data_IF_736652625133
#
_entry.id   IF_736652625133
#
_cell.length_a   1.000
_cell.length_b   1.000
_cell.length_c   1.000
_cell.angle_alpha   90.00
_cell.angle_beta   90.00
_cell.angle_gamma   90.00
#
_symmetry.space_group_name_H-M   'P 1'
#
loop_
_entity.id
_entity.type
_entity.pdbx_description
1 polymer ?
#
# COMPACT_ATOMS: atom_id res chain seq x y z
N UNK A 1 9.98 -6.04 -6.87
CA UNK A 1 9.84 -7.13 -5.59
C UNK A 1 8.63 -7.96 -5.79
N UNK A 2 8.77 -9.03 -5.24
CA UNK A 2 7.80 -10.29 -5.91
C UNK A 2 7.15 -10.79 -4.52
N UNK A 3 5.38 -10.90 -5.19
CA UNK A 3 4.52 -12.22 -4.20
C UNK A 3 3.97 -13.01 -5.06
N UNK A 4 4.37 -13.82 -4.76
CA UNK A 4 3.65 -14.80 -5.78
C UNK A 4 2.99 -15.90 -4.85
N UNK A 5 2.21 -17.14 -5.67
CA UNK A 5 0.86 -18.23 -5.18
C UNK A 5 0.74 -17.83 -3.44
N UNK A 6 0.41 -17.30 -2.78
CA UNK A 6 0.07 -16.43 -1.15
C UNK A 6 -1.18 -16.62 -0.72
N UNK A 7 -1.41 -16.89 0.41
CA UNK A 7 -2.93 -16.84 0.97
C UNK A 7 -2.23 -15.80 2.06
N UNK A 8 -2.91 -14.52 2.09
CA UNK A 8 -2.99 -13.63 3.61
C UNK A 8 -4.09 -13.05 4.28
N UNK A 9 -4.27 -13.47 5.46
CA UNK A 9 -5.04 -13.56 6.49
C UNK A 9 -4.70 -11.91 6.97
N UNK A 10 -5.45 -10.60 6.49
CA UNK A 10 -5.01 -9.66 7.22
C UNK A 10 -5.21 -9.69 8.63
N UNK A 11 -4.68 -8.91 9.64
CA UNK A 11 -4.65 -8.78 11.32
C UNK A 11 -4.97 -10.55 11.80
N UNK A 12 -4.34 -11.71 11.29
CA UNK A 12 -4.89 -12.58 11.62
C UNK A 12 -6.67 -13.20 11.52
N UNK A 13 -7.19 -12.05 10.94
CA UNK A 13 -8.62 -12.90 10.71
C UNK A 13 -8.93 -11.72 11.80
N UNK A 14 -8.60 -10.93 12.15
CA UNK A 14 -9.33 -9.58 13.35
C UNK A 14 -9.86 -8.28 12.41
N UNK A 15 -11.09 -7.68 12.79
CA UNK A 15 -11.56 -6.65 11.88
C UNK A 15 -10.68 -5.46 11.64
N UNK A 16 -10.18 -5.34 10.17
CA UNK A 16 -9.10 -4.31 10.16
C UNK A 16 -9.24 -3.89 8.66
N UNK A 17 -8.45 -2.75 7.89
CA UNK A 17 -8.49 -2.59 6.79
C UNK A 17 -7.68 -2.62 6.49
N UNK A 18 -7.19 -3.93 5.21
CA UNK A 18 -6.14 -4.21 5.09
C UNK A 18 -4.72 -3.27 4.30
N UNK A 19 -3.82 -3.58 4.77
CA UNK A 19 -2.88 -2.22 3.96
C UNK A 19 -1.62 -3.43 3.66
N UNK A 20 -1.49 -4.01 2.72
CA UNK A 20 -0.47 -5.03 2.35
C UNK A 20 1.26 -4.67 2.91
N UNK A 21 1.23 -3.48 2.13
CA UNK A 21 3.22 -3.47 2.50
C UNK A 21 3.11 -2.17 3.64
N UNK A 22 3.11 -2.05 4.68
CA UNK A 22 2.87 -0.79 5.47
C UNK A 22 4.17 -0.11 5.00
N UNK A 23 4.03 1.61 5.28
CA UNK A 23 5.44 2.58 5.47
C UNK A 23 4.67 3.54 6.16
N UNK A 24 5.59 4.26 6.30
CA UNK A 24 5.93 5.26 7.54
C UNK A 24 7.27 5.64 7.40
N UNK A 25 7.03 6.99 6.61
CA UNK A 25 8.32 8.11 6.22
C UNK A 25 8.16 8.80 5.03
N UNK A 26 7.39 9.81 6.42
CA UNK A 26 6.81 11.27 5.80
C UNK A 26 7.83 12.60 5.41
N UNK A 27 8.55 11.80 5.14
CA UNK A 27 10.10 12.62 4.33
C UNK A 27 10.74 14.15 5.58
N UNK A 28 10.83 13.90 6.55
CA UNK A 28 10.76 14.97 7.41
C UNK A 28 12.73 14.52 8.53
N UNK A 29 12.64 13.16 8.44
CA UNK A 29 13.56 12.61 8.79
C UNK A 29 15.24 12.37 8.05
N UNK A 30 16.03 12.95 8.25
CA UNK A 30 17.63 12.33 7.55
C UNK A 30 17.75 10.87 7.69
N UNK A 31 17.63 9.99 7.01
CA UNK A 31 18.71 9.08 7.30
C UNK A 31 19.78 9.12 6.78
N UNK A 32 20.16 9.84 5.96
CA UNK A 32 21.70 9.97 5.06
C UNK A 32 21.63 8.98 3.70
N UNK A 33 20.34 8.72 3.64
CA UNK A 33 20.56 8.84 2.24
C UNK A 33 18.69 8.62 1.37
N UNK A 34 18.89 8.85 0.29
CA UNK A 34 17.40 8.63 -0.47
C UNK A 34 16.56 7.41 0.01
N UNK A 35 15.43 7.57 0.70
CA UNK A 35 14.35 6.61 0.52
C UNK A 35 13.70 6.36 -0.29
N UNK A 36 13.33 4.96 -0.71
CA UNK A 36 12.37 4.38 -1.44
C UNK A 36 12.18 3.41 -1.49
N UNK A 37 11.01 3.38 -2.23
CA UNK A 37 10.05 1.46 -2.41
C UNK A 37 10.55 1.28 -3.61
N UNK A 38 10.26 -0.50 -3.79
CA UNK A 38 10.98 -0.80 -4.89
C UNK A 38 10.21 -0.03 -6.06
N UNK A 39 11.04 -0.22 -7.52
CA UNK A 39 10.01 0.89 -8.32
C UNK A 39 8.86 -0.14 -9.09
N UNK A 40 9.06 -1.21 -9.02
CA UNK A 40 8.27 -2.45 -9.54
C UNK A 40 8.06 -3.59 -8.59
N UNK A 41 6.78 -3.59 -8.14
CA UNK A 41 5.90 -4.78 -7.07
C UNK A 41 5.13 -5.94 -8.39
N UNK A 42 5.27 -7.11 -7.99
CA UNK A 42 4.74 -7.84 -9.51
C UNK A 42 3.90 -9.17 -8.13
N UNK A 43 2.23 -8.84 -8.23
CA UNK A 43 1.91 -9.33 -7.22
C UNK A 43 1.03 -10.69 -8.32
N UNK A 44 1.07 -11.93 -8.14
CA UNK A 44 0.88 -12.95 -9.42
C UNK A 44 0.08 -14.53 -7.88
N UNK A 45 -0.85 -14.74 -8.22
CA UNK A 45 -1.39 -15.64 -7.53
C UNK A 45 -1.53 -15.41 -5.97
N UNK A 46 -2.26 -14.43 -5.49
CA UNK A 46 -1.88 -13.58 -4.19
C UNK A 46 -3.60 -13.51 -4.08
N UNK A 47 -4.11 -14.59 -2.64
CA UNK A 47 -5.78 -14.71 -2.37
C UNK A 47 -5.72 -13.57 -0.99
N UNK A 48 -6.47 -12.96 -1.16
CA UNK A 48 -6.73 -12.24 0.51
C UNK A 48 -7.95 -12.12 1.14
N UNK A 49 -7.99 -12.47 2.69
CA UNK A 49 -8.91 -12.98 3.18
C UNK A 49 -9.79 -11.62 4.06
N UNK A 50 -10.50 -10.56 3.12
CA UNK A 50 -10.56 -9.37 3.38
C UNK A 50 -11.96 -9.65 4.05
N UNK A 51 -12.67 -10.69 4.22
CA UNK A 51 -14.40 -10.82 5.02
C UNK A 51 -14.21 -10.08 6.26
N UNK A 52 -13.35 -9.69 7.24
CA UNK A 52 -13.52 -8.86 8.36
C UNK A 52 -12.99 -7.52 8.24
N UNK A 53 -13.94 -6.74 8.08
CA UNK A 53 -13.62 -5.30 7.38
C UNK A 53 -14.30 -3.99 8.26
N UNK A 54 -14.81 -2.79 8.28
CA UNK A 54 -15.44 -2.34 8.73
C UNK A 54 -16.78 -2.10 7.64
N UNK A 55 -17.59 -1.53 7.82
CA UNK A 55 -18.46 -1.30 7.29
C UNK A 55 -18.79 -0.75 5.79
N UNK A 56 -17.75 0.63 6.30
CA UNK A 56 -17.56 1.21 5.01
C UNK A 56 -16.46 1.07 3.95
N UNK A 57 -15.85 -0.35 4.12
CA UNK A 57 -14.96 -0.72 3.55
C UNK A 57 -14.75 -0.67 1.73
N UNK A 58 -13.96 -0.40 1.09
CA UNK A 58 -14.13 -0.03 -0.69
C UNK A 58 -13.02 -1.28 -1.06
N UNK A 59 -12.40 -1.33 -0.44
CA UNK A 59 -11.03 -2.45 -1.32
C UNK A 59 -9.98 -1.62 -0.29
N UNK A 60 -8.93 -2.99 -0.11
CA UNK A 60 -7.47 -3.19 0.67
C UNK A 60 -6.97 -2.33 -0.10
N UNK A 61 -5.72 -1.89 0.48
CA UNK A 61 -4.56 -1.03 -0.26
C UNK A 61 -3.42 -2.07 -0.01
N UNK A 62 -2.85 -1.49 -1.20
CA UNK A 62 -1.21 -2.36 -1.42
C UNK A 62 -0.25 -1.84 -0.81
N UNK A 63 -0.38 -0.09 -0.06
CA UNK A 63 0.78 0.37 0.49
C UNK A 63 -0.43 1.53 1.65
N UNK A 64 0.54 1.27 2.23
CA UNK A 64 -0.29 2.54 3.60
C UNK A 64 0.34 3.89 3.22
N UNK A 65 -0.78 4.97 4.50
CA UNK A 65 -0.22 5.85 4.20
C UNK A 65 1.31 6.30 4.13
N UNK A 66 2.25 7.14 4.03
CA UNK A 66 3.52 7.11 4.69
C UNK A 66 3.39 8.15 5.26
N UNK A 67 2.88 9.45 5.55
CA UNK A 67 2.61 10.30 6.34
C UNK A 67 1.54 9.60 7.68
N UNK A 68 1.36 8.43 7.34
CA UNK A 68 0.79 8.18 9.28
C UNK A 68 1.72 8.35 10.04
N UNK A 69 1.43 8.62 11.17
CA UNK A 69 2.27 9.54 12.47
C UNK A 69 2.71 10.68 12.64
N UNK A 70 2.40 11.76 11.55
CA UNK A 70 2.62 12.86 11.39
C UNK A 70 1.77 13.67 12.82
N UNK A 71 2.15 14.34 13.55
CA UNK A 71 1.55 15.27 14.14
C UNK A 71 1.00 16.27 14.25
N UNK A 72 1.70 17.01 13.02
CA UNK A 72 1.14 18.34 12.45
C UNK A 72 1.01 18.11 11.30
N UNK A 73 0.09 19.46 10.85
CA UNK A 73 0.21 19.33 9.12
C UNK A 73 1.66 19.46 8.80
N UNK A 74 1.98 18.32 7.64
CA UNK A 74 3.17 18.19 7.38
C UNK A 74 3.06 19.40 5.65
N UNK A 75 4.24 19.79 5.70
CA UNK A 75 4.34 20.91 4.82
C UNK A 75 4.44 20.28 3.31
N UNK A 76 4.34 21.23 1.67
CA UNK A 76 4.15 20.74 0.70
C UNK A 76 5.49 20.35 0.57
N UNK A 77 6.72 21.20 0.84
CA UNK A 77 8.24 20.56 0.34
C UNK A 77 8.60 19.31 1.85
N UNK A 78 9.32 18.65 1.12
CA UNK A 78 9.91 17.51 2.74
C UNK A 78 11.60 17.55 2.04
N UNK A 79 12.43 17.99 3.01
CA UNK A 79 13.51 18.21 3.22
C UNK A 79 14.26 16.37 2.41
N UNK A 80 13.66 15.93 2.76
CA UNK A 80 14.00 14.24 2.67
C UNK A 80 12.73 13.24 2.23
N UNK A 81 12.19 13.72 0.56
CA UNK A 81 11.41 13.40 0.33
C UNK A 81 11.38 11.79 -0.25
N UNK A 82 10.45 10.96 0.73
CA UNK A 82 10.16 9.55 0.35
C UNK A 82 9.90 9.35 -0.98
N UNK A 83 10.11 8.71 -1.85
CA UNK A 83 9.92 7.80 -3.20
C UNK A 83 8.61 6.71 -3.14
N UNK A 84 7.76 6.95 -3.85
CA UNK A 84 6.99 5.96 -3.70
C UNK A 84 6.84 4.89 -5.11
N UNK A 85 6.59 3.96 -4.48
CA UNK A 85 6.53 2.63 -5.86
C UNK A 85 5.86 3.26 -7.34
N UNK A 86 6.65 3.33 -8.00
CA UNK A 86 6.03 3.66 -9.63
C UNK A 86 4.67 2.82 -10.21
N UNK A 87 5.15 1.13 -9.57
CA UNK A 87 4.27 0.38 -10.98
C UNK A 87 4.14 -1.48 -9.71
N UNK A 88 2.70 -1.80 -9.92
CA UNK A 88 2.09 -2.78 -9.39
C UNK A 88 1.64 -3.54 -10.73
N UNK A 89 2.41 -4.74 -11.09
CA UNK A 89 1.56 -5.59 -11.90
C UNK A 89 1.04 -6.50 -10.96
N UNK A 90 -0.25 -6.66 -11.10
CA UNK A 90 -1.62 -7.49 -11.12
C UNK A 90 -1.32 -8.80 -12.09
N UNK A 91 -1.55 -10.09 -11.73
CA UNK A 91 -1.98 -11.19 -12.90
C UNK A 91 -3.02 -11.97 -12.08
N UNK A 92 -3.48 -12.89 -10.98
CA UNK A 92 -3.66 -13.90 -10.16
C UNK A 92 -4.40 -13.00 -8.99
N UNK A 93 -4.67 -12.19 -8.70
CA UNK A 93 -5.03 -11.74 -7.48
C UNK A 93 -7.16 -11.89 -7.54
N UNK A 94 -6.63 -12.13 -5.86
CA UNK A 94 -8.38 -12.65 -5.27
C UNK A 94 -8.52 -11.97 -4.00
N UNK A 95 -9.62 -11.21 -4.37
CA UNK A 95 -10.15 -10.73 -2.62
C UNK A 95 -11.46 -11.48 -2.12
N UNK A 96 -11.72 -11.86 -0.93
CA UNK A 96 -12.51 -12.62 -0.41
C UNK A 96 -13.60 -11.78 -0.60
N UNK A 97 -13.57 -10.49 0.05
CA UNK A 97 -14.83 -9.59 -0.57
C UNK A 97 -14.90 -9.74 -1.67
N UNK A 98 -14.35 -9.76 -2.44
CA UNK A 98 -14.48 -9.43 -4.10
C UNK A 98 -14.75 -7.79 -4.51
N UNK A 99 -13.78 -6.91 -3.78
CA UNK A 99 -13.24 -5.84 -3.56
C UNK A 99 -12.23 -5.16 -4.78
N UNK A 100 -12.09 -4.46 -5.42
CA UNK A 100 -11.06 -4.29 -6.06
C UNK A 100 -9.87 -3.59 -5.11
N UNK A 101 -8.68 -4.32 -5.19
CA UNK A 101 -7.63 -3.21 -4.18
C UNK A 101 -7.50 -1.33 -5.00
N UNK A 102 -6.65 -1.12 -3.54
CA UNK A 102 -6.35 0.27 -3.93
C UNK A 102 -4.73 0.64 -3.84
N UNK A 103 -4.53 1.53 -4.31
CA UNK A 103 -2.75 1.90 -4.20
C UNK A 103 -2.80 2.31 -3.05
N UNK A 104 -2.69 3.23 -2.38
CA UNK A 104 -2.78 3.74 -1.17
C UNK A 104 -4.04 4.99 -0.75
N UNK A 105 -4.23 5.16 0.66
CA UNK A 105 -5.10 6.08 1.31
C UNK A 105 -4.66 7.58 0.62
N UNK A 106 -3.30 7.55 0.51
CA UNK A 106 -2.19 8.57 0.35
C UNK A 106 -2.39 9.16 -1.31
N UNK A 107 -2.79 10.60 -1.61
CA UNK A 107 -2.97 10.86 -2.84
C UNK A 107 -1.55 11.00 -3.50
N UNK A 108 -0.97 11.60 -3.23
CA UNK A 108 0.48 11.66 -3.65
C UNK A 108 0.97 10.63 -4.60
N UNK A 109 1.06 9.56 -3.17
CA UNK A 109 1.12 7.95 -3.75
C UNK A 109 0.38 7.09 -4.57
N UNK A 110 -0.39 7.22 -4.14
CA UNK A 110 -1.52 6.66 -5.11
C UNK A 110 -1.27 7.34 -6.80
N UNK A 111 -1.06 8.90 -7.11
CA UNK A 111 -1.06 9.26 -8.48
C UNK A 111 0.61 9.00 -8.98
N UNK A 112 1.60 8.49 -7.80
CA UNK A 112 2.68 8.52 -8.58
C UNK A 112 2.99 6.74 -9.09
N UNK A 113 2.05 6.12 -8.61
CA UNK A 113 2.08 4.56 -9.16
C UNK A 113 1.03 4.14 -9.91
N UNK A 114 1.50 3.42 -10.91
CA UNK A 114 0.38 2.53 -11.99
C UNK A 114 0.15 1.22 -11.56
N UNK A 115 -0.57 0.88 -11.91
CA UNK A 115 -1.31 -0.29 -11.53
C UNK A 115 -1.82 -0.87 -13.11
N UNK A 116 -1.29 -1.98 -12.93
CA UNK A 116 -1.14 -2.96 -14.46
C UNK A 116 -1.80 -4.33 -13.78
N UNK A 117 -2.91 -4.92 -14.86
CA UNK A 117 -3.67 -6.02 -14.97
C UNK A 117 -4.47 -6.16 -14.13
N UNK A 118 -5.55 -5.26 -13.17
CA UNK A 118 -6.24 -5.24 -12.63
C UNK A 118 -7.82 -5.35 -13.34
#
# INVERSE_FOLDING_TARGET
MEIKNCRWIPACGEETWPRMISTANDGMHDFGYPCFMPEEVVIDGLTVEDMNTPDDYDGMYFFADPDTGAEEELPDERPYPYAPCKKVIVKHLTTASGKAPRVSPNEKASAATVVEGV
#
